data_IF_525875044611
#
_entry.id   IF_525875044611
#
_cell.length_a   1.000
_cell.length_b   1.000
_cell.length_c   1.000
_cell.angle_alpha   90.00
_cell.angle_beta   90.00
_cell.angle_gamma   90.00
#
_symmetry.space_group_name_H-M   'P 1'
#
loop_
_entity.id
_entity.type
_entity.pdbx_description
1 polymer ?
#
# COMPACT_ATOMS: atom_id res chain seq x y z
N UNK A 1 63.45 -24.18 61.52
CA UNK A 1 62.38 -24.31 61.02
C UNK A 1 62.07 -25.15 59.78
N UNK A 2 61.13 -25.62 60.21
CA UNK A 2 60.55 -26.46 59.72
C UNK A 2 60.12 -27.26 58.13
N UNK A 3 60.52 -27.21 57.16
CA UNK A 3 60.29 -27.43 55.82
C UNK A 3 58.81 -27.73 55.40
N UNK A 4 58.03 -28.76 56.09
CA UNK A 4 56.74 -28.59 55.99
C UNK A 4 56.07 -27.96 56.31
N UNK A 5 56.26 -26.18 57.14
CA UNK A 5 55.30 -24.95 57.14
C UNK A 5 55.67 -24.14 56.01
N UNK A 6 56.52 -24.05 54.92
CA UNK A 6 57.11 -23.59 53.99
C UNK A 6 56.22 -24.12 52.76
N UNK A 7 55.95 -25.39 52.56
CA UNK A 7 55.48 -25.95 51.22
C UNK A 7 53.50 -25.61 51.89
N UNK A 8 52.76 -25.78 52.89
CA UNK A 8 51.58 -25.09 53.10
C UNK A 8 51.29 -23.55 52.69
N UNK A 9 52.14 -23.32 53.20
CA UNK A 9 52.31 -21.55 52.81
C UNK A 9 51.70 -21.11 51.17
N UNK A 10 53.14 -21.99 50.35
CA UNK A 10 52.49 -21.63 48.96
C UNK A 10 51.67 -22.11 48.68
N UNK A 11 50.80 -23.47 48.96
CA UNK A 11 49.84 -23.79 47.97
C UNK A 11 48.64 -23.36 48.56
N UNK A 12 48.36 -22.10 49.82
CA UNK A 12 47.17 -21.43 50.03
C UNK A 12 47.50 -19.96 48.99
N UNK A 13 48.76 -19.84 49.01
CA UNK A 13 48.73 -18.39 48.04
C UNK A 13 48.28 -18.84 46.18
N UNK A 14 48.87 -20.07 46.31
CA UNK A 14 48.39 -20.49 44.55
C UNK A 14 46.84 -20.56 44.53
N UNK A 15 45.64 -20.90 45.51
CA UNK A 15 44.49 -21.29 45.30
C UNK A 15 43.57 -20.38 45.27
N UNK A 16 44.29 -18.76 45.79
CA UNK A 16 43.59 -17.58 45.82
C UNK A 16 43.75 -17.26 44.52
N UNK A 17 44.96 -17.40 44.13
CA UNK A 17 45.15 -16.55 42.56
C UNK A 17 44.37 -17.00 41.16
N UNK A 18 43.80 -18.12 41.38
CA UNK A 18 42.96 -18.63 40.61
C UNK A 18 41.81 -18.26 40.41
N UNK A 19 40.84 -17.80 41.58
CA UNK A 19 39.81 -17.70 41.98
C UNK A 19 39.31 -15.83 41.49
N UNK A 20 40.19 -15.34 41.17
CA UNK A 20 40.40 -13.77 40.45
C UNK A 20 40.05 -13.40 38.97
N UNK A 21 40.08 -14.59 38.38
CA UNK A 21 40.47 -14.65 36.58
C UNK A 21 38.91 -15.13 36.06
N UNK A 22 38.02 -15.47 36.31
CA UNK A 22 36.94 -15.95 36.37
C UNK A 22 35.54 -15.04 36.13
N UNK A 23 35.99 -14.15 35.90
CA UNK A 23 34.95 -13.01 36.23
C UNK A 23 34.60 -11.69 35.24
N UNK A 24 35.09 -12.11 33.76
CA UNK A 24 35.46 -11.39 32.71
C UNK A 24 34.14 -12.33 31.87
N UNK A 25 32.90 -12.28 32.17
CA UNK A 25 31.84 -12.20 31.46
C UNK A 25 31.94 -11.36 30.33
N UNK A 26 32.46 -12.27 28.98
CA UNK A 26 32.51 -11.32 28.17
C UNK A 26 30.70 -11.57 27.93
N UNK A 27 29.88 -11.10 27.56
CA UNK A 27 28.72 -10.61 27.11
C UNK A 27 28.55 -11.16 25.92
N UNK A 28 28.34 -12.25 25.12
CA UNK A 28 28.71 -13.27 23.50
C UNK A 28 27.56 -12.00 23.21
N UNK A 29 27.72 -11.02 22.58
CA UNK A 29 26.71 -9.92 21.64
C UNK A 29 26.18 -11.09 21.30
N UNK A 30 25.15 -11.71 21.15
CA UNK A 30 24.25 -12.92 20.08
C UNK A 30 24.21 -11.85 18.91
N UNK A 31 25.02 -12.51 18.19
CA UNK A 31 24.35 -12.37 16.42
C UNK A 31 23.03 -12.01 16.40
N UNK A 32 22.47 -10.79 16.08
CA UNK A 32 20.86 -10.57 15.85
C UNK A 32 20.41 -11.47 14.46
N UNK A 33 19.88 -12.48 14.74
CA UNK A 33 19.24 -13.12 13.61
C UNK A 33 18.58 -12.40 12.58
N UNK A 34 19.52 -12.81 11.15
CA UNK A 34 18.98 -11.60 10.43
C UNK A 34 17.92 -12.49 9.23
N UNK A 35 16.82 -11.36 8.83
CA UNK A 35 15.92 -11.46 7.98
C UNK A 35 15.85 -10.36 7.12
N UNK A 36 15.51 -11.00 5.56
CA UNK A 36 15.70 -11.15 4.37
C UNK A 36 14.33 -10.55 3.69
N UNK A 37 14.29 -9.47 3.28
CA UNK A 37 12.79 -9.30 2.56
C UNK A 37 12.83 -8.45 1.37
N UNK A 38 12.35 -9.68 0.36
CA UNK A 38 12.07 -9.07 -0.53
C UNK A 38 10.85 -8.26 -1.49
N UNK A 39 10.94 -7.25 -2.17
CA UNK A 39 9.55 -6.45 -2.12
C UNK A 39 9.98 -5.95 -3.90
N UNK A 40 8.67 -7.35 -4.81
CA UNK A 40 9.02 -6.52 -6.15
C UNK A 40 7.43 -5.97 -6.50
N UNK A 41 7.36 -4.06 -6.54
CA UNK A 41 6.58 -3.80 -6.76
C UNK A 41 6.74 -3.39 -8.33
N UNK A 42 5.27 -3.01 -8.64
CA UNK A 42 4.67 -2.92 -9.60
C UNK A 42 5.36 -1.51 -10.54
N UNK A 43 5.07 -0.67 -10.00
CA UNK A 43 5.66 0.55 -10.52
C UNK A 43 5.84 1.72 -9.52
N UNK A 44 7.31 1.65 -8.75
CA UNK A 44 7.24 2.90 -7.50
C UNK A 44 7.26 4.08 -8.15
N UNK A 45 6.39 5.31 -9.26
CA UNK A 45 6.07 5.53 -9.56
C UNK A 45 4.54 6.63 -8.60
N UNK A 46 3.69 5.14 -8.68
CA UNK A 46 2.56 5.30 -8.28
C UNK A 46 2.48 5.80 -6.46
N UNK A 47 1.94 7.06 -6.37
CA UNK A 47 2.15 7.72 -5.45
C UNK A 47 1.55 7.07 -3.71
N UNK A 48 0.45 6.03 -3.72
CA UNK A 48 0.02 5.64 -2.92
C UNK A 48 1.05 4.51 -2.72
N UNK A 49 1.50 3.70 -3.57
CA UNK A 49 2.35 2.71 -3.10
C UNK A 49 3.94 3.11 -2.94
N UNK A 50 4.50 4.06 -3.12
CA UNK A 50 5.67 4.91 -2.50
C UNK A 50 5.18 5.31 -0.75
N UNK A 51 4.11 5.70 -0.86
CA UNK A 51 3.57 6.33 0.96
C UNK A 51 3.16 4.93 1.56
N UNK A 52 3.41 3.82 0.77
CA UNK A 52 3.05 2.82 1.34
C UNK A 52 4.03 2.08 1.83
N UNK A 53 4.77 1.75 1.04
CA UNK A 53 6.35 1.38 0.84
C UNK A 53 7.50 1.94 2.13
N UNK A 54 6.82 3.95 2.47
CA UNK A 54 8.22 4.64 3.22
C UNK A 54 7.19 3.99 4.48
N UNK A 55 6.12 3.46 4.44
CA UNK A 55 5.37 3.30 6.24
C UNK A 55 5.61 1.79 6.23
N UNK A 56 6.15 0.73 5.39
CA UNK A 56 6.57 -0.49 5.35
C UNK A 56 7.74 -0.65 6.55
N UNK A 57 8.96 0.52 5.35
CA UNK A 57 9.94 0.95 5.59
C UNK A 57 10.42 0.96 7.54
N UNK A 58 9.67 2.05 7.73
CA UNK A 58 9.34 2.44 9.26
C UNK A 58 9.18 1.61 9.94
N UNK A 59 8.09 0.60 9.63
CA UNK A 59 7.45 -0.72 10.14
C UNK A 59 8.52 -1.39 10.51
N UNK A 60 9.32 -2.06 9.77
CA UNK A 60 10.45 -3.04 9.36
C UNK A 60 11.84 -2.29 10.50
N UNK A 61 12.05 -0.96 10.46
CA UNK A 61 12.85 -0.90 11.65
C UNK A 61 12.30 -0.41 12.62
N UNK A 62 11.12 -0.32 13.28
CA UNK A 62 10.57 -0.72 14.46
C UNK A 62 10.61 -2.28 14.87
N UNK A 63 10.00 -3.29 14.49
CA UNK A 63 10.67 -4.76 14.43
C UNK A 63 11.99 -4.91 14.78
N UNK A 64 13.20 -4.31 14.06
CA UNK A 64 14.83 -4.93 14.30
C UNK A 64 14.63 -4.02 15.72
N UNK A 65 14.60 -2.84 16.43
CA UNK A 65 14.26 -2.91 18.05
C UNK A 65 14.14 -4.19 18.76
N UNK A 66 13.41 -5.24 18.40
CA UNK A 66 13.48 -6.73 19.28
C UNK A 66 14.19 -7.82 18.95
N UNK A 67 15.43 -7.06 17.94
CA UNK A 67 16.94 -8.20 18.52
C UNK A 67 16.92 -8.33 17.11
N UNK A 68 16.73 -8.12 15.88
CA UNK A 68 16.59 -8.47 15.08
C UNK A 68 16.98 -7.44 13.80
N UNK A 69 18.07 -8.02 12.55
CA UNK A 69 18.39 -7.23 11.83
C UNK A 69 17.28 -7.62 10.41
N UNK A 70 16.85 -6.65 10.04
CA UNK A 70 16.06 -6.60 8.54
C UNK A 70 16.78 -6.12 7.47
N UNK A 71 16.91 -6.93 6.40
CA UNK A 71 17.97 -6.42 5.59
C UNK A 71 16.35 -6.53 4.10
N UNK A 72 16.11 -4.90 3.84
CA UNK A 72 14.94 -4.84 2.71
C UNK A 72 15.83 -4.33 1.17
N UNK A 73 15.12 -5.56 0.60
CA UNK A 73 15.36 -5.27 -1.01
C UNK A 73 14.30 -5.42 -1.54
N UNK A 74 13.80 -3.79 -2.57
CA UNK A 74 12.95 -3.36 -2.75
C UNK A 74 13.21 -3.13 -4.23
N UNK A 75 12.64 -4.16 -5.52
CA UNK A 75 13.01 -3.56 -6.96
C UNK A 75 11.30 -3.07 -7.52
N UNK A 76 11.71 -2.45 -8.37
CA UNK A 76 10.58 -1.85 -9.56
C UNK A 76 10.41 -2.43 -10.79
N UNK A 77 8.95 -3.11 -11.18
CA UNK A 77 8.79 -3.96 -12.45
C UNK A 77 8.70 -2.67 -13.25
N UNK A 78 8.77 -1.22 -13.01
CA UNK A 78 8.26 -0.07 -14.36
C UNK A 78 6.87 -1.02 -15.13
N UNK A 79 5.78 -1.34 -14.66
CA UNK A 79 4.72 -2.38 -15.30
C UNK A 79 5.13 -3.07 -16.34
N UNK A 80 6.44 -4.39 -15.91
CA UNK A 80 6.31 -5.20 -16.79
C UNK A 80 6.46 -6.69 -15.75
N UNK A 81 5.64 -7.57 -16.01
CA UNK A 81 5.63 -8.96 -15.50
C UNK A 81 6.67 -9.59 -15.64
N UNK A 82 7.13 -9.76 -16.57
CA UNK A 82 8.49 -10.49 -17.02
C UNK A 82 9.66 -9.95 -16.11
N UNK A 83 9.61 -8.35 -16.36
CA UNK A 83 10.96 -8.03 -15.48
C UNK A 83 10.43 -8.21 -13.95
N UNK A 84 9.11 -8.49 -13.63
CA UNK A 84 9.26 -8.45 -11.58
C UNK A 84 9.59 -10.43 -11.43
N UNK A 85 9.46 -10.81 -12.86
CA UNK A 85 9.46 -12.25 -12.38
C UNK A 85 11.10 -12.45 -12.05
N UNK A 86 11.52 -12.10 -13.17
CA UNK A 86 13.03 -12.23 -13.30
C UNK A 86 14.15 -11.30 -11.65
N UNK A 87 13.43 -10.60 -11.23
CA UNK A 87 13.63 -9.84 -9.92
C UNK A 87 13.01 -10.55 -9.05
N UNK A 88 12.05 -11.47 -8.82
CA UNK A 88 11.73 -12.25 -8.07
C UNK A 88 12.95 -13.08 -7.88
N UNK A 89 12.74 -13.88 -9.14
CA UNK A 89 14.58 -14.68 -9.31
C UNK A 89 15.39 -14.41 -8.44
N UNK A 90 15.86 -13.26 -8.66
CA UNK A 90 17.01 -12.36 -8.26
C UNK A 90 16.95 -12.61 -6.83
N UNK A 91 15.82 -12.40 -6.14
CA UNK A 91 15.90 -11.88 -4.67
C UNK A 91 16.17 -13.33 -4.10
N UNK A 92 14.97 -14.34 -4.67
CA UNK A 92 15.49 -16.06 -4.53
C UNK A 92 16.69 -16.53 -4.47
N UNK A 93 17.43 -16.08 -5.28
CA UNK A 93 18.91 -16.30 -5.63
C UNK A 93 19.69 -15.53 -4.85
N UNK A 94 19.21 -14.64 -4.10
CA UNK A 94 20.02 -14.00 -3.09
C UNK A 94 19.86 -14.46 -1.89
N UNK A 95 19.23 -15.35 -1.42
CA UNK A 95 18.80 -16.14 -0.06
C UNK A 95 17.46 -14.99 1.01
N UNK A 96 16.21 -14.36 0.04
CA UNK A 96 15.74 -13.78 0.75
C UNK A 96 14.59 -14.51 1.38
N UNK A 97 14.31 -14.59 3.08
CA UNK A 97 13.08 -15.36 3.69
C UNK A 97 11.81 -15.25 3.03
N UNK A 98 11.61 -14.16 2.13
CA UNK A 98 9.95 -13.48 2.38
C UNK A 98 9.94 -13.16 1.45
N UNK A 99 9.05 -12.88 0.30
CA UNK A 99 8.73 -12.14 -0.95
C UNK A 99 7.91 -11.23 -0.09
N UNK A 100 7.16 -10.23 -0.49
CA UNK A 100 6.53 -9.24 -0.83
C UNK A 100 5.87 -8.39 -2.28
N UNK A 101 5.02 -9.05 -2.99
CA UNK A 101 4.70 -8.87 -3.91
C UNK A 101 3.57 -8.06 -4.34
N UNK A 102 3.58 -6.86 -5.30
CA UNK A 102 2.66 -5.76 -5.67
C UNK A 102 2.50 -5.99 -7.23
N UNK A 103 1.78 -7.32 -7.48
CA UNK A 103 1.43 -7.72 -9.21
C UNK A 103 1.91 -6.77 -10.31
N UNK A 104 2.23 -6.67 -11.15
CA UNK A 104 2.52 -6.13 -12.44
C UNK A 104 1.44 -6.48 -13.12
N UNK A 105 1.22 -8.03 -13.31
CA UNK A 105 -0.04 -8.60 -14.06
C UNK A 105 -0.94 -9.53 -12.76
N UNK A 106 -2.07 -8.46 -12.11
CA UNK A 106 -2.76 -9.71 -11.14
C UNK A 106 -2.96 -10.94 -11.58
N UNK A 107 -3.25 -11.56 -12.86
CA UNK A 107 -3.84 -12.56 -13.93
C UNK A 107 -2.68 -13.96 -14.24
N UNK A 108 -1.41 -13.37 -13.66
CA UNK A 108 -0.28 -13.75 -14.45
C UNK A 108 0.78 -13.81 -13.15
N UNK A 109 0.06 -14.14 -11.90
CA UNK A 109 0.93 -14.68 -11.06
C UNK A 109 2.34 -15.82 -11.08
N UNK A 110 2.06 -16.58 -12.06
CA UNK A 110 2.13 -18.59 -11.76
C UNK A 110 4.01 -18.07 -11.63
N UNK A 111 4.76 -17.88 -12.68
CA UNK A 111 6.23 -17.98 -12.13
C UNK A 111 6.87 -17.65 -11.21
N UNK A 112 6.30 -16.05 -10.65
CA UNK A 112 6.46 -16.18 -9.30
C UNK A 112 5.87 -17.13 -8.35
N UNK A 113 4.69 -17.09 -7.94
CA UNK A 113 3.99 -18.47 -7.14
C UNK A 113 5.17 -19.81 -7.14
N UNK A 114 5.61 -20.04 -8.58
CA UNK A 114 6.52 -21.65 -8.96
C UNK A 114 8.04 -21.03 -8.38
N UNK A 115 8.39 -20.18 -8.53
CA UNK A 115 9.74 -19.64 -8.25
C UNK A 115 9.79 -19.67 -6.49
N UNK A 116 8.92 -19.18 -5.67
CA UNK A 116 8.66 -19.27 -4.36
C UNK A 116 8.45 -20.63 -3.66
N UNK A 117 7.74 -21.52 -4.29
CA UNK A 117 7.61 -22.64 -4.02
C UNK A 117 8.78 -23.37 -4.17
N UNK A 118 9.62 -23.56 -5.31
CA UNK A 118 10.69 -24.54 -5.18
C UNK A 118 11.25 -24.33 -4.28
N UNK A 119 11.31 -23.38 -3.59
CA UNK A 119 12.56 -22.83 -3.05
C UNK A 119 11.99 -22.48 -1.35
N UNK A 120 10.65 -22.75 -1.33
CA UNK A 120 9.69 -22.75 -0.38
C UNK A 120 10.06 -21.32 0.86
N UNK A 121 9.46 -20.35 -0.16
CA UNK A 121 10.14 -18.83 0.62
C UNK A 121 8.54 -18.15 0.05
N UNK A 122 7.90 -17.92 1.52
CA UNK A 122 6.46 -17.47 1.24
C UNK A 122 5.97 -16.30 0.70
N UNK A 123 5.15 -15.46 0.36
CA UNK A 123 5.13 -14.74 -0.29
C UNK A 123 3.37 -14.26 0.09
N UNK A 124 3.82 -12.77 0.48
CA UNK A 124 3.11 -11.63 0.74
C UNK A 124 2.48 -10.84 -0.50
N UNK A 125 1.44 -11.29 -1.19
CA UNK A 125 0.77 -10.56 -2.30
C UNK A 125 0.20 -8.72 -1.12
N UNK A 126 0.77 -7.77 -1.70
CA UNK A 126 -0.40 -6.46 -1.58
C UNK A 126 -0.79 -5.65 -2.40
N UNK A 127 -1.69 -4.83 -1.99
CA UNK A 127 -2.55 -4.11 -2.74
C UNK A 127 -2.91 -4.39 -4.05
N UNK A 128 -2.55 -5.24 -4.99
CA UNK A 128 -2.92 -5.79 -5.98
C UNK A 128 -3.48 -6.82 -5.78
N UNK A 129 -4.77 -7.28 -5.07
CA UNK A 129 -5.25 -8.92 -4.91
C UNK A 129 -4.92 -9.60 -6.39
N UNK A 130 -4.11 -10.81 -6.23
CA UNK A 130 -4.33 -11.81 -7.16
C UNK A 130 -5.67 -12.39 -7.25
N UNK A 131 -6.00 -13.33 -8.10
CA UNK A 131 -7.36 -13.89 -8.48
C UNK A 131 -6.89 -15.15 -7.29
N UNK A 132 -8.33 -15.41 -6.82
CA UNK A 132 -8.58 -16.08 -5.68
C UNK A 132 -8.19 -17.66 -6.03
N UNK A 133 -7.98 -18.34 -6.99
CA UNK A 133 -7.79 -19.67 -7.14
C UNK A 133 -6.02 -19.79 -7.22
N UNK A 134 -5.06 -18.68 -7.74
CA UNK A 134 -4.11 -18.49 -7.50
C UNK A 134 -3.47 -17.97 -5.99
N UNK A 135 -3.92 -17.54 -5.29
CA UNK A 135 -3.86 -18.00 -3.59
C UNK A 135 -3.66 -18.92 -3.21
N UNK A 136 -4.74 -20.05 -3.75
CA UNK A 136 -4.90 -21.13 -2.92
C UNK A 136 -4.06 -22.11 -3.36
N UNK A 137 -3.50 -21.92 -4.25
CA UNK A 137 -2.43 -22.69 -4.92
C UNK A 137 -1.15 -23.52 -3.88
N UNK A 138 -1.13 -22.45 -2.81
CA UNK A 138 -0.17 -22.74 -1.85
C UNK A 138 -0.21 -22.54 -0.23
N UNK A 139 -0.38 -22.90 0.29
CA UNK A 139 -0.50 -22.61 1.76
C UNK A 139 0.00 -21.50 2.57
N UNK A 140 1.19 -20.95 1.95
CA UNK A 140 2.51 -19.85 2.33
C UNK A 140 1.85 -18.61 1.51
N UNK A 141 1.17 -18.40 0.64
CA UNK A 141 0.75 -17.34 -0.31
C UNK A 141 -0.71 -16.63 0.94
N UNK A 142 -0.13 -15.20 1.03
CA UNK A 142 -1.26 -14.42 1.63
C UNK A 142 -1.67 -12.78 0.75
N UNK A 143 -2.33 -12.21 1.30
CA UNK A 143 -2.59 -11.21 0.78
C UNK A 143 -2.96 -9.91 1.55
N UNK A 144 -2.36 -8.86 1.76
CA UNK A 144 -2.64 -7.83 2.26
C UNK A 144 -3.09 -6.71 1.34
N UNK A 145 -4.25 -5.96 1.94
CA UNK A 145 -4.80 -5.04 0.96
C UNK A 145 -5.98 -4.39 1.58
N UNK A 146 -6.58 -3.47 0.36
CA UNK A 146 -8.28 -3.13 1.00
C UNK A 146 -9.43 -3.44 0.21
N UNK A 147 -10.36 -3.74 0.57
CA UNK A 147 -11.83 -3.77 -0.34
C UNK A 147 -12.35 -2.73 -1.38
N UNK A 148 -12.09 -3.01 -2.71
CA UNK A 148 -12.03 -1.85 -3.69
C UNK A 148 -13.48 -1.51 -4.02
N UNK A 149 -14.62 -1.83 -3.50
CA UNK A 149 -16.09 -1.99 -3.34
C UNK A 149 -16.30 -0.84 -2.32
N UNK A 150 -15.31 -1.23 -1.33
CA UNK A 150 -16.06 0.11 0.18
C UNK A 150 -15.85 1.19 -0.23
N UNK A 151 -14.39 1.32 -1.25
CA UNK A 151 -13.73 2.89 -1.54
C UNK A 151 -14.79 3.50 -2.42
N UNK A 152 -15.11 2.90 -3.63
CA UNK A 152 -15.86 3.51 -4.54
C UNK A 152 -17.49 3.94 -4.03
N UNK A 153 -17.96 3.22 -3.10
CA UNK A 153 -19.56 3.01 -2.16
C UNK A 153 -19.00 4.07 -1.32
N UNK A 154 -18.18 4.43 -0.61
CA UNK A 154 -17.64 5.64 0.34
C UNK A 154 -17.28 6.87 -0.51
N UNK A 155 -16.59 6.84 -2.00
CA UNK A 155 -16.88 8.52 -2.52
C UNK A 155 -18.21 8.48 -3.14
N UNK A 156 -19.18 7.58 -3.39
CA UNK A 156 -20.19 7.71 -3.70
C UNK A 156 -21.14 8.27 -2.92
N UNK A 157 -21.34 8.10 -1.68
CA UNK A 157 -21.31 8.77 -0.85
C UNK A 157 -21.06 9.79 -0.10
N UNK A 158 -19.78 10.12 -0.15
CA UNK A 158 -19.05 11.73 0.00
C UNK A 158 -19.33 12.66 -1.01
N UNK A 159 -19.15 12.09 -2.41
CA UNK A 159 -20.49 12.97 -3.51
C UNK A 159 -21.66 13.16 -3.15
N UNK A 160 -22.67 12.30 -2.82
CA UNK A 160 -23.92 12.47 -2.72
C UNK A 160 -24.13 13.44 -1.52
N UNK A 161 -23.67 13.38 -0.83
CA UNK A 161 -23.84 14.15 0.39
C UNK A 161 -23.23 15.78 0.51
N UNK A 162 -22.18 15.62 -0.44
CA UNK A 162 -21.53 16.89 -1.16
C UNK A 162 -22.73 17.64 -1.97
N UNK A 163 -22.94 17.11 -3.09
CA UNK A 163 -24.38 17.67 -3.92
C UNK A 163 -25.44 17.80 -2.95
N UNK A 164 -26.10 17.25 -2.19
CA UNK A 164 -27.37 17.68 -1.32
C UNK A 164 -27.17 18.84 -0.47
N UNK A 165 -26.08 18.71 -0.03
CA UNK A 165 -25.48 20.26 0.78
C UNK A 165 -24.90 21.42 -0.26
N UNK A 166 -24.73 21.14 -1.50
CA UNK A 166 -24.60 22.41 -2.13
C UNK A 166 -25.33 22.01 -3.69
N UNK A 167 -26.50 22.87 -3.68
CA UNK A 167 -27.43 22.31 -4.75
C UNK A 167 -26.89 22.91 -6.26
N UNK A 168 -26.19 24.05 -6.02
CA UNK A 168 -25.18 24.63 -7.34
C UNK A 168 -24.28 24.54 -8.13
N UNK A 169 -23.89 22.92 -7.32
CA UNK A 169 -23.30 22.08 -8.18
C UNK A 169 -24.27 21.40 -9.72
N UNK A 170 -25.45 21.56 -9.84
CA UNK A 170 -26.58 21.63 -11.01
C UNK A 170 -26.26 22.53 -11.54
N UNK A 171 -25.35 23.09 -12.48
CA UNK A 171 -24.95 24.75 -12.50
C UNK A 171 -26.14 24.69 -13.96
N UNK A 172 -26.53 24.08 -14.76
CA UNK A 172 -27.09 24.21 -15.56
C UNK A 172 -29.05 24.01 -15.05
N UNK A 173 -29.18 23.76 -14.13
CA UNK A 173 -30.88 23.24 -13.46
C UNK A 173 -31.30 22.14 -13.98
N UNK A 174 -30.82 21.44 -14.76
CA UNK A 174 -31.83 20.31 -15.00
C UNK A 174 -32.20 19.11 -14.53
N UNK A 175 -31.88 19.54 -13.25
CA UNK A 175 -31.93 18.27 -12.19
C UNK A 175 -31.01 16.97 -12.34
N UNK A 176 -29.65 16.68 -13.01
CA UNK A 176 -28.88 15.70 -12.80
C UNK A 176 -27.74 16.70 -12.51
N UNK A 177 -26.60 15.02 -12.42
CA UNK A 177 -25.57 15.97 -12.34
C UNK A 177 -24.43 15.31 -13.30
N UNK A 178 -24.00 16.35 -14.30
CA UNK A 178 -22.86 15.81 -15.21
C UNK A 178 -21.43 15.47 -14.87
N UNK A 179 -21.54 14.13 -14.93
CA UNK A 179 -20.27 13.40 -14.49
C UNK A 179 -19.27 13.05 -15.43
N UNK A 180 -18.10 12.99 -15.11
CA UNK A 180 -16.52 12.74 -16.07
C UNK A 180 -16.21 11.06 -14.84
N UNK A 181 -15.49 10.52 -15.28
CA UNK A 181 -14.97 9.37 -14.26
C UNK A 181 -13.15 9.44 -15.25
N UNK A 182 -12.50 9.47 -13.96
CA UNK A 182 -11.19 9.41 -14.63
C UNK A 182 -11.04 7.46 -13.55
N UNK A 183 -10.71 6.87 -14.37
CA UNK A 183 -10.30 5.74 -14.15
C UNK A 183 -9.17 4.96 -14.55
N UNK A 184 -8.58 3.92 -13.37
CA UNK A 184 -7.17 3.59 -13.39
C UNK A 184 -6.58 3.31 -14.49
N UNK A 185 -5.94 2.16 -14.39
CA UNK A 185 -5.93 1.14 -15.01
C UNK A 185 -6.23 0.36 -15.76
N UNK A 186 -6.60 0.01 -17.34
CA UNK A 186 -7.55 -0.64 -18.11
C UNK A 186 -7.52 -2.20 -17.50
N UNK A 187 -8.35 -3.20 -17.49
CA UNK A 187 -8.51 -4.60 -16.71
C UNK A 187 -7.79 -4.53 -15.17
N UNK A 188 -7.62 -3.21 -15.00
CA UNK A 188 -7.32 -3.59 -13.50
C UNK A 188 -8.63 -3.41 -12.43
N UNK A 189 -8.31 -4.87 -11.54
CA UNK A 189 -9.61 -4.60 -11.04
C UNK A 189 -10.12 -3.42 -9.80
N UNK A 190 -9.53 -3.08 -9.76
CA UNK A 190 -10.22 -1.99 -8.76
C UNK A 190 -10.54 -1.03 -9.17
N UNK A 191 -9.83 -0.43 -10.72
CA UNK A 191 -10.21 0.68 -11.12
C UNK A 191 -11.90 0.11 -11.47
N UNK A 192 -12.00 -0.76 -12.46
CA UNK A 192 -13.55 -1.66 -12.59
C UNK A 192 -14.41 -1.17 -11.15
N UNK A 193 -13.97 -1.84 -10.40
CA UNK A 193 -14.93 -1.79 -9.17
C UNK A 193 -15.30 -0.48 -8.78
N UNK A 194 -14.01 0.14 -8.47
CA UNK A 194 -14.40 1.76 -7.97
C UNK A 194 -15.20 2.27 -9.03
N UNK A 195 -15.10 2.22 -10.05
CA UNK A 195 -15.80 2.72 -11.06
C UNK A 195 -17.52 2.57 -11.40
N UNK A 196 -17.58 1.49 -11.06
CA UNK A 196 -19.28 0.93 -10.98
C UNK A 196 -19.64 1.27 -9.63
N UNK A 197 -18.82 0.92 -8.32
CA UNK A 197 -19.89 1.17 -7.49
C UNK A 197 -19.79 2.30 -7.08
N UNK A 198 -19.13 3.44 -7.25
CA UNK A 198 -19.07 4.85 -7.12
C UNK A 198 -20.59 5.44 -7.27
N UNK A 199 -20.78 5.30 -9.48
CA UNK A 199 -21.97 5.02 -9.80
C UNK A 199 -23.12 4.79 -9.21
N UNK A 200 -22.91 3.47 -9.00
CA UNK A 200 -23.96 2.48 -8.21
C UNK A 200 -24.60 3.61 -6.87
N UNK A 201 -23.81 3.61 -6.13
CA UNK A 201 -23.85 4.08 -4.67
C UNK A 201 -24.23 5.78 -4.85
N UNK A 202 -24.04 6.61 -5.78
CA UNK A 202 -24.43 7.63 -6.25
C UNK A 202 -26.54 7.68 -6.89
N UNK A 203 -26.57 6.87 -7.22
CA UNK A 203 -27.77 6.09 -7.45
C UNK A 203 -28.44 5.98 -6.42
N UNK A 204 -28.05 5.13 -5.66
CA UNK A 204 -28.61 4.37 -4.53
C UNK A 204 -29.18 5.90 -3.68
N UNK A 205 -28.26 6.46 -3.35
CA UNK A 205 -28.67 8.19 -3.13
C UNK A 205 -29.69 9.11 -3.26
N UNK A 206 -30.25 8.39 -4.44
CA UNK A 206 -30.79 9.22 -5.03
C UNK A 206 -30.71 10.91 -5.79
N UNK A 207 -29.12 10.86 -6.47
CA UNK A 207 -29.05 11.41 -7.47
C UNK A 207 -29.10 10.81 -8.92
N UNK A 208 -29.59 11.95 -9.33
CA UNK A 208 -29.65 11.75 -11.18
C UNK A 208 -28.47 11.54 -11.66
N UNK A 209 -27.93 11.06 -12.94
CA UNK A 209 -26.58 11.29 -13.31
C UNK A 209 -26.25 11.11 -14.65
N UNK A 210 -25.93 11.81 -15.39
CA UNK A 210 -25.63 11.96 -16.67
C UNK A 210 -24.07 12.19 -16.95
N UNK A 211 -23.67 10.44 -17.41
CA UNK A 211 -21.92 10.44 -17.82
C UNK A 211 -21.93 11.00 -18.71
N UNK A 212 -21.17 11.98 -18.96
CA UNK A 212 -20.49 12.46 -19.98
C UNK A 212 -19.16 11.77 -20.85
N UNK A 213 -18.38 11.26 -19.85
CA UNK A 213 -17.06 10.61 -20.34
C UNK A 213 -16.61 9.75 -19.21
N UNK A 214 -15.90 8.63 -19.77
CA UNK A 214 -14.87 8.31 -18.93
C UNK A 214 -13.56 7.69 -19.27
N UNK A 215 -12.40 8.19 -19.03
CA UNK A 215 -11.54 8.31 -19.05
C UNK A 215 -10.20 7.25 -18.65
N UNK A 216 -9.67 6.48 -18.98
CA UNK A 216 -8.55 5.45 -18.59
C UNK A 216 -7.06 6.71 -18.52
N UNK A 217 -6.96 7.05 -16.82
CA UNK A 217 -5.67 7.75 -16.80
C UNK A 217 -4.16 7.25 -15.81
N UNK A 218 -4.96 5.82 -15.72
CA UNK A 218 -3.86 4.95 -15.11
C UNK A 218 -3.01 5.31 -13.96
N UNK A 219 -3.53 5.49 -13.39
CA UNK A 219 -3.60 6.20 -11.54
C UNK A 219 -2.37 7.18 -11.57
N UNK A 220 -1.85 7.92 -12.94
CA UNK A 220 -1.17 8.92 -13.06
C UNK A 220 -1.88 10.60 -13.07
N UNK A 221 -1.37 11.13 -12.04
CA UNK A 221 -1.75 12.45 -12.45
C UNK A 221 -1.37 13.36 -13.62
N UNK A 222 -0.19 13.36 -14.72
CA UNK A 222 -0.54 14.27 -15.68
C UNK A 222 -0.85 13.18 -17.11
N UNK A 223 -1.30 11.98 -16.71
CA UNK A 223 -2.09 11.27 -17.72
C UNK A 223 -3.39 11.72 -17.45
N UNK A 224 -3.76 12.01 -16.26
CA UNK A 224 -5.04 12.57 -15.72
C UNK A 224 -5.38 14.02 -16.41
N UNK A 225 -3.96 14.81 -16.10
CA UNK A 225 -4.10 16.82 -16.38
C UNK A 225 -4.47 16.39 -17.83
N UNK A 226 -3.66 15.61 -19.00
CA UNK A 226 -4.05 15.27 -20.73
C UNK A 226 -5.26 15.16 -20.70
N UNK A 227 -6.02 13.72 -20.16
CA UNK A 227 -6.67 13.21 -20.82
C UNK A 227 -8.20 14.52 -19.83
N UNK A 228 -7.87 15.55 -18.84
CA UNK A 228 -8.86 16.49 -18.84
C UNK A 228 -8.96 17.83 -19.53
N UNK A 229 -7.74 18.06 -19.74
CA UNK A 229 -7.37 19.13 -20.77
C UNK A 229 -8.31 18.74 -22.03
N UNK A 230 -8.11 17.44 -22.85
CA UNK A 230 -9.04 17.19 -23.91
C UNK A 230 -10.80 17.13 -23.17
N UNK A 231 -10.98 16.44 -22.48
CA UNK A 231 -12.64 17.02 -21.81
C UNK A 231 -13.05 18.14 -21.76
N UNK A 232 -11.94 19.44 -21.44
CA UNK A 232 -12.76 20.84 -20.86
C UNK A 232 -12.85 21.38 -22.79
N UNK A 233 -12.40 20.30 -23.39
CA UNK A 233 -12.38 21.36 -24.94
C UNK A 233 -13.17 20.55 -25.71
N UNK A 234 -13.95 19.59 -24.92
CA UNK A 234 -14.98 18.51 -25.88
C UNK A 234 -16.27 19.02 -24.67
N UNK A 235 -16.39 19.55 -23.40
CA UNK A 235 -17.56 19.72 -22.89
C UNK A 235 -17.67 20.78 -22.46
N UNK A 236 -16.85 22.04 -22.13
CA UNK A 236 -17.06 23.40 -22.19
C UNK A 236 -16.98 23.30 -20.39
N UNK A 237 -18.34 24.30 -20.00
CA UNK A 237 -18.93 24.37 -18.64
C UNK A 237 -19.45 23.44 -18.30
N UNK A 238 -19.70 22.12 -19.05
CA UNK A 238 -20.82 21.28 -18.77
C UNK A 238 -20.23 20.38 -17.61
N UNK A 239 -19.57 19.98 -17.63
CA UNK A 239 -18.79 19.08 -16.27
C UNK A 239 -19.07 20.00 -14.65
N UNK A 240 -19.71 19.02 -14.50
CA UNK A 240 -19.82 19.37 -13.40
C UNK A 240 -19.43 18.73 -11.71
N UNK A 241 -19.30 17.23 -11.91
CA UNK A 241 -18.53 16.50 -10.72
C UNK A 241 -17.35 15.67 -11.65
N UNK A 242 -16.78 15.44 -10.86
CA UNK A 242 -14.97 14.69 -11.75
C UNK A 242 -14.74 13.45 -10.51
N UNK A 243 -14.88 12.18 -10.70
CA UNK A 243 -14.66 10.94 -9.81
C UNK A 243 -13.73 10.80 -10.22
N UNK A 244 -12.34 10.70 -9.24
CA UNK A 244 -11.21 9.97 -9.91
C UNK A 244 -10.74 8.43 -8.76
N UNK A 245 -10.62 7.79 -9.49
CA UNK A 245 -10.34 5.98 -9.00
C UNK A 245 -8.91 6.35 -7.99
N UNK A 246 -8.12 7.74 -8.12
CA UNK A 246 -7.33 7.88 -7.07
C UNK A 246 -6.92 9.35 -7.11
N UNK A 247 -6.14 9.95 -5.96
CA UNK A 247 -6.54 10.96 -5.63
C UNK A 247 -5.19 11.83 -6.62
N UNK A 248 -4.13 11.08 -7.09
CA UNK A 248 -3.05 11.55 -8.14
C UNK A 248 -3.97 11.72 -9.05
N UNK A 249 -4.86 10.93 -9.88
CA UNK A 249 -5.47 11.47 -11.20
C UNK A 249 -6.81 12.67 -11.11
N UNK A 250 -7.00 12.58 -9.26
CA UNK A 250 -8.22 14.02 -8.94
C UNK A 250 -7.33 15.35 -9.05
N UNK A 251 -5.94 15.37 -8.54
CA UNK A 251 -5.10 16.32 -8.61
C UNK A 251 -4.61 16.24 -9.68
N UNK A 252 -4.71 15.97 -10.99
CA UNK A 252 -4.07 15.68 -12.51
C UNK A 252 -5.30 16.46 -12.75
N UNK A 253 -6.99 16.24 -12.52
CA UNK A 253 -7.86 17.08 -13.21
C UNK A 253 -7.87 18.72 -12.94
N UNK A 254 -7.42 18.82 -11.72
CA UNK A 254 -7.39 20.52 -11.35
C UNK A 254 -6.44 20.66 -11.90
N UNK A 255 -5.06 20.28 -11.53
CA UNK A 255 -4.23 20.87 -12.37
C UNK A 255 -4.28 21.35 -13.66
N UNK A 256 -5.23 20.62 -14.94
CA UNK A 256 -5.49 20.82 -16.42
C UNK A 256 -6.42 22.34 -15.86
N UNK A 257 -7.59 22.55 -15.16
CA UNK A 257 -8.40 23.73 -14.49
C UNK A 257 -8.08 24.75 -14.68
N UNK A 258 -6.47 24.25 -13.86
CA UNK A 258 -5.76 25.78 -13.06
C UNK A 258 -4.77 26.33 -14.40
N UNK A 259 -4.08 25.01 -15.20
CA UNK A 259 -3.40 25.56 -16.40
C UNK A 259 -3.93 26.17 -17.74
N UNK A 260 -5.51 26.06 -17.27
CA UNK A 260 -6.41 26.93 -18.40
C UNK A 260 -6.96 27.89 -17.90
N UNK A 261 -6.24 28.65 -16.56
CA UNK A 261 -6.67 29.27 -16.07
C UNK A 261 -7.99 29.79 -15.40
N UNK A 262 -8.73 28.19 -15.49
CA UNK A 262 -10.67 28.34 -14.87
C UNK A 262 -10.16 29.24 -13.00
N UNK A 263 -11.42 29.22 -12.75
CA UNK A 263 -11.50 29.63 -11.33
C UNK A 263 -12.29 28.59 -10.56
N UNK A 264 -11.97 29.07 -9.62
CA UNK A 264 -12.81 27.75 -8.38
C UNK A 264 -14.51 27.92 -8.95
N UNK A 265 -14.64 28.96 -8.78
CA UNK A 265 -16.29 29.09 -9.39
C UNK A 265 -16.87 28.41 -10.74
N UNK A 266 -15.85 28.30 -12.04
CA UNK A 266 -16.02 27.35 -13.35
C UNK A 266 -15.20 26.53 -13.24
N UNK A 267 -14.92 26.07 -12.47
CA UNK A 267 -14.37 24.36 -12.57
C UNK A 267 -15.76 23.42 -11.81
N UNK A 268 -15.57 22.09 -11.98
CA UNK A 268 -16.68 20.81 -11.85
C UNK A 268 -15.73 20.75 -10.10
N UNK A 269 -16.60 19.70 -9.20
CA UNK A 269 -16.84 19.45 -8.04
C UNK A 269 -15.23 17.80 -7.93
N UNK A 270 -14.22 17.94 -7.08
CA UNK A 270 -13.69 16.77 -7.46
C UNK A 270 -13.68 16.18 -6.15
N UNK A 271 -13.57 14.53 -6.86
CA UNK A 271 -13.87 13.55 -5.13
C UNK A 271 -12.48 12.45 -6.04
N UNK A 272 -11.34 12.44 -4.83
CA UNK A 272 -10.46 11.22 -5.06
C UNK A 272 -10.61 10.17 -4.13
N UNK A 273 -10.03 8.89 -4.29
CA UNK A 273 -9.40 8.00 -3.36
C UNK A 273 -7.81 7.49 -3.04
N UNK A 274 -7.63 6.96 -2.16
CA UNK A 274 -6.21 6.64 -0.77
C UNK A 274 -6.13 7.95 0.17
N UNK A 275 -6.22 9.18 0.22
CA UNK A 275 -5.72 9.89 1.21
C UNK A 275 -4.62 9.88 0.72
N UNK A 276 -3.99 10.11 -0.11
CA UNK A 276 -2.32 10.80 -0.15
C UNK A 276 -2.21 11.83 0.73
N UNK A 277 -1.22 12.27 0.90
CA UNK A 277 -0.65 13.43 1.55
C UNK A 277 -1.24 14.56 0.86
N UNK A 278 -0.44 14.74 -0.08
CA UNK A 278 -1.10 15.71 -1.32
C UNK A 278 -2.67 15.98 -1.49
N UNK A 279 -3.25 14.72 -1.65
CA UNK A 279 -4.73 14.57 -1.48
C UNK A 279 -5.66 14.96 -0.33
N UNK A 280 -5.25 14.65 1.34
CA UNK A 280 -5.34 14.95 2.24
C UNK A 280 -4.89 17.02 2.67
N UNK A 281 -4.15 17.54 1.76
CA UNK A 281 -4.03 18.77 2.03
C UNK A 281 -4.63 19.69 0.79
N UNK A 282 -5.28 18.90 -0.63
CA UNK A 282 -6.28 19.40 -0.85
C UNK A 282 -7.55 19.48 -0.14
N UNK A 283 -7.56 18.32 0.34
CA UNK A 283 -9.11 18.39 1.23
C UNK A 283 -8.74 19.52 2.33
N UNK A 284 -8.06 19.60 2.75
CA UNK A 284 -7.78 20.36 3.84
C UNK A 284 -8.68 22.16 3.18
N UNK A 285 -7.57 22.13 2.23
CA UNK A 285 -7.63 23.70 1.63
C UNK A 285 -8.99 23.77 1.03
N UNK A 286 -9.68 22.49 0.88
CA UNK A 286 -10.81 23.08 0.25
C UNK A 286 -11.19 22.74 -1.01
N UNK A 287 -9.66 22.23 -2.33
CA UNK A 287 -9.67 22.66 -3.75
C UNK A 287 -10.34 21.18 -4.12
N UNK A 288 -10.42 19.65 -3.43
CA UNK A 288 -10.84 18.93 -3.42
C UNK A 288 -11.58 18.48 -2.07
N UNK A 289 -13.11 18.23 -2.71
CA UNK A 289 -14.35 18.47 -2.03
C UNK A 289 -13.97 16.78 -0.50
N UNK A 290 -13.43 15.79 -1.47
CA UNK A 290 -13.30 14.74 -0.62
C UNK A 290 -12.66 13.71 -0.91
N UNK A 291 -12.20 12.88 -0.27
CA UNK A 291 -10.94 11.81 -0.61
C UNK A 291 -11.46 10.36 0.07
N UNK A 292 -11.50 8.83 -0.38
CA UNK A 292 -11.35 7.96 0.53
C UNK A 292 -10.50 7.58 1.34
N UNK A 293 -9.75 7.71 2.31
CA UNK A 293 -8.33 7.37 2.89
C UNK A 293 -8.56 5.54 2.49
N UNK A 294 -7.53 5.14 2.56
CA UNK A 294 -7.07 3.61 2.29
C UNK A 294 -5.82 3.68 3.24
N UNK A 295 -5.96 2.58 4.19
CA UNK A 295 -5.70 2.87 5.48
C UNK A 295 -4.05 2.27 5.25
N UNK A 296 -2.86 2.80 4.31
CA UNK A 296 -1.45 2.46 4.07
C UNK A 296 -0.60 2.43 5.35
N UNK A 297 -1.14 2.35 6.70
CA UNK A 297 -0.05 2.82 7.38
C UNK A 297 -0.85 1.44 8.36
N UNK A 298 -2.16 1.18 8.39
CA UNK A 298 -2.73 -0.31 8.52
C UNK A 298 -2.45 -1.38 7.71
N UNK A 299 -1.54 -1.29 6.19
CA UNK A 299 -1.19 -1.89 5.20
C UNK A 299 -0.24 -2.54 5.79
N UNK A 300 1.27 -1.26 5.74
CA UNK A 300 2.24 -1.56 5.92
C UNK A 300 2.44 -2.50 7.28
N UNK A 301 1.63 -2.16 8.40
CA UNK A 301 1.84 -2.61 9.49
C UNK A 301 1.53 -4.41 9.64
N UNK A 302 0.80 -4.60 8.94
CA UNK A 302 0.44 -5.30 8.76
C UNK A 302 0.95 -6.85 8.30
N UNK A 303 1.57 -5.69 6.67
CA UNK A 303 2.61 -6.80 5.92
C UNK A 303 4.36 -6.95 6.91
N UNK A 304 4.32 -5.82 7.63
CA UNK A 304 5.47 -5.62 8.08
C UNK A 304 5.55 -6.81 9.56
N UNK A 305 4.60 -7.02 10.29
CA UNK A 305 4.21 -8.40 11.26
C UNK A 305 4.30 -9.06 11.00
N UNK A 306 3.29 -9.49 9.80
CA UNK A 306 3.32 -10.76 9.09
C UNK A 306 4.57 -11.02 8.32
N UNK A 307 5.40 -10.78 7.86
CA UNK A 307 6.46 -11.12 7.28
C UNK A 307 7.71 -11.05 8.41
N UNK A 308 7.38 -10.45 9.49
CA UNK A 308 8.08 -10.82 10.76
C UNK A 308 7.87 -12.30 11.44
N UNK A 309 6.96 -12.26 11.55
CA UNK A 309 5.55 -13.27 12.52
C UNK A 309 6.39 -14.76 11.37
N UNK A 310 6.22 -15.06 10.02
CA UNK A 310 6.81 -16.15 9.05
C UNK A 310 7.63 -16.33 9.17
N UNK A 311 9.16 -15.33 8.96
CA UNK A 311 10.19 -15.35 9.00
C UNK A 311 10.60 -15.97 10.25
N UNK A 312 10.29 -15.86 11.81
CA UNK A 312 10.63 -16.05 12.93
C UNK A 312 10.48 -17.10 13.75
N UNK A 313 8.88 -17.38 13.15
CA UNK A 313 8.34 -18.47 13.68
C UNK A 313 8.03 -18.18 15.03
N UNK A 314 7.65 -16.76 15.53
CA UNK A 314 7.57 -16.45 16.58
C UNK A 314 6.23 -16.89 17.16
N UNK A 315 6.18 -17.75 18.08
CA UNK A 315 4.39 -18.41 19.01
C UNK A 315 3.54 -17.04 19.65
N UNK A 316 4.67 -16.24 20.49
CA UNK A 316 4.29 -15.13 20.52
C UNK A 316 3.61 -14.04 20.36
N UNK A 317 4.10 -13.71 18.34
CA UNK A 317 3.13 -13.36 17.68
C UNK A 317 2.65 -14.41 16.48
N UNK A 318 1.87 -14.99 16.98
CA UNK A 318 1.45 -16.07 16.20
C UNK A 318 0.73 -15.15 14.48
N UNK A 319 0.78 -15.51 13.69
CA UNK A 319 0.33 -15.55 12.70
C UNK A 319 -1.11 -15.71 12.55
N UNK A 320 -1.48 -14.08 12.64
CA UNK A 320 -2.98 -13.99 12.22
C UNK A 320 -3.70 -14.89 11.39
N UNK A 321 -2.99 -15.24 10.62
CA UNK A 321 -3.40 -16.60 9.76
C UNK A 321 -3.52 -17.72 9.72
N UNK A 322 -3.71 -18.32 10.69
CA UNK A 322 -3.34 -19.93 10.98
C UNK A 322 -4.78 -20.38 10.11
N UNK A 323 -5.55 -19.29 9.92
CA UNK A 323 -6.80 -19.67 8.89
C UNK A 323 -7.43 -18.91 7.86
N UNK A 324 -6.55 -17.52 7.40
CA UNK A 324 -7.10 -17.20 6.70
C UNK A 324 -6.08 -16.38 6.24
N UNK A 325 -5.96 -16.51 4.24
CA UNK A 325 -4.98 -15.88 3.45
C UNK A 325 -5.10 -14.07 3.50
N UNK A 326 -6.02 -13.74 3.65
CA UNK A 326 -6.35 -12.62 3.67
C UNK A 326 -6.36 -11.13 4.89
N UNK A 327 -5.48 -10.06 4.72
CA UNK A 327 -6.08 -9.38 5.57
C UNK A 327 -6.24 -7.94 4.84
N UNK A 328 -7.82 -7.71 4.88
CA UNK A 328 -8.23 -6.19 4.52
C UNK A 328 -8.10 -5.20 5.70
N UNK A 329 -8.04 -4.01 4.93
CA UNK A 329 -8.20 -3.12 6.06
C UNK A 329 -9.08 -2.09 5.34
N UNK A 330 -9.73 -1.38 6.43
CA UNK A 330 -10.83 -0.59 6.06
C UNK A 330 -10.54 0.61 5.35
N UNK A 331 -11.38 1.13 4.73
CA UNK A 331 -11.40 2.72 4.31
C UNK A 331 -11.87 3.69 4.88
N UNK A 332 -11.60 4.88 5.01
CA UNK A 332 -12.38 5.69 5.96
C UNK A 332 -12.54 6.88 5.31
N UNK A 333 -13.59 7.67 5.31
CA UNK A 333 -14.49 8.98 4.83
C UNK A 333 -13.30 10.21 5.62
N UNK A 334 -12.81 11.02 4.23
CA UNK A 334 -11.89 12.21 4.82
C UNK A 334 -12.95 13.37 3.85
N UNK A 335 -13.25 14.12 4.41
CA UNK A 335 -14.28 15.39 3.99
C UNK A 335 -13.24 16.85 5.30
N UNK A 336 -13.79 18.20 4.53
CA UNK A 336 -13.57 18.88 4.91
C UNK A 336 -14.54 19.05 6.26
#
# INVERSE_FOLDING_TARGET
MDKRKIKNAMALIGLMGILLYGACGSEKKEIPKQIYIGVACYDQRDTFLGELLENFKRECRTLEKRGYDISLTIMDAANSQRTQDDQVQEMIGNGCDILCVNLADRTDPSQIITAAQEHDIPIIFFNREPVEEDLMQWDQLYYVGAEAKQSGQMQGQLAAAYIKEHPDVDRNHDGKIQYVILEGEMGHQDAIIRTESVAESLKEQGIALEKLSYQIANWNRVQAQNRMMQLIGQYNNRMEVVLANNDAMALGAMDAYEKLGYTETNRPVFFGIDGTKEGLEAVKDGTLAATVYNDKEGQAAAMANLAFSIATEDENNPNPFKNYKYIYRAYQKVKK
#
